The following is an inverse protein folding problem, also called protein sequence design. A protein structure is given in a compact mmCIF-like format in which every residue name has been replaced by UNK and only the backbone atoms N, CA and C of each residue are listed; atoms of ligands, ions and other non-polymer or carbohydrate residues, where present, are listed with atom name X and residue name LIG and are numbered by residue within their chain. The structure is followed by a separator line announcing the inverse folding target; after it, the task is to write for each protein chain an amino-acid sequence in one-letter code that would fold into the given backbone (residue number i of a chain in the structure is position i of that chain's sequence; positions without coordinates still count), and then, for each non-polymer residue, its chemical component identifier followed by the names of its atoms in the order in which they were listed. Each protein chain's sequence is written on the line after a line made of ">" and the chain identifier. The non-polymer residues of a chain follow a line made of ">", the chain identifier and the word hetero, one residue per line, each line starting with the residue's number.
data_IF_870897815403
#
_entry.id   IF_870897815403
#
_cell.length_a   1.000
_cell.length_b   1.000
_cell.length_c   1.000
_cell.angle_alpha   90.00
_cell.angle_beta   90.00
_cell.angle_gamma   90.00
#
_symmetry.space_group_name_H-M   'P 1'
#
loop_
_entity.id
_entity.type
_entity.pdbx_description
1 polymer ?
#
# COMPACT_ATOMS: atom_id res chain seq x y z
N UNK A 1 -16.56 0.75 20.98
CA UNK A 1 -17.15 0.60 19.98
C UNK A 1 -16.53 0.38 18.61
N UNK A 2 -17.00 -1.48 18.64
CA UNK A 2 -15.60 -1.68 17.61
C UNK A 2 -16.32 -1.74 16.28
N UNK A 3 -16.23 -0.98 15.53
CA UNK A 3 -16.70 -1.44 14.10
C UNK A 3 -15.96 -1.83 13.41
N UNK A 4 -16.59 -3.89 13.40
CA UNK A 4 -16.06 -4.85 12.85
C UNK A 4 -17.17 -5.67 12.12
N UNK A 5 -17.48 -5.10 10.46
CA UNK A 5 -18.27 -5.68 9.82
C UNK A 5 -16.98 -6.20 8.62
N UNK A 6 -17.56 -7.16 7.99
CA UNK A 6 -16.61 -8.16 7.61
C UNK A 6 -15.93 -7.16 6.38
N UNK A 7 -14.94 -6.86 6.21
CA UNK A 7 -14.32 -6.29 5.05
C UNK A 7 -14.42 -6.91 3.60
N UNK A 8 -15.92 -6.53 3.23
CA UNK A 8 -16.21 -7.42 1.83
C UNK A 8 -15.20 -7.10 0.74
N UNK A 9 -14.78 -8.08 0.16
CA UNK A 9 -13.78 -8.31 -0.52
C UNK A 9 -13.30 -7.16 -1.99
N UNK A 10 -13.69 -5.58 -1.96
CA UNK A 10 -14.09 -4.34 -2.73
C UNK A 10 -12.28 -4.10 -2.75
N UNK A 11 -10.84 -4.36 -1.87
CA UNK A 11 -9.99 -3.94 -2.22
C UNK A 11 -8.88 -5.19 -2.85
N UNK A 12 -9.54 -6.29 -2.39
CA UNK A 12 -9.28 -7.25 -3.83
C UNK A 12 -9.83 -7.42 -5.10
N UNK A 13 -11.20 -7.26 -5.28
CA UNK A 13 -12.11 -6.57 -6.93
C UNK A 13 -11.20 -5.50 -7.43
N UNK A 14 -10.64 -4.84 -6.41
CA UNK A 14 -10.34 -3.53 -7.14
C UNK A 14 -8.48 -4.01 -8.07
N UNK A 15 -8.32 -4.58 -6.68
CA UNK A 15 -6.69 -5.06 -7.31
C UNK A 15 -6.31 -6.10 -8.32
N UNK A 16 -7.36 -7.11 -8.51
CA UNK A 16 -7.48 -7.86 -9.64
C UNK A 16 -8.25 -7.23 -10.95
N UNK A 17 -9.06 -5.92 -10.68
CA UNK A 17 -9.38 -5.40 -11.74
C UNK A 17 -8.26 -4.55 -12.79
N UNK A 18 -7.60 -4.02 -11.54
CA UNK A 18 -6.27 -2.98 -12.01
C UNK A 18 -5.44 -4.10 -12.33
N UNK A 19 -5.19 -5.31 -12.00
CA UNK A 19 -4.03 -6.16 -12.31
C UNK A 19 -4.52 -6.67 -13.93
N UNK A 20 -5.66 -6.75 -14.39
CA UNK A 20 -6.06 -7.27 -15.84
C UNK A 20 -5.95 -6.17 -16.71
N UNK A 21 -6.78 -4.72 -15.99
CA UNK A 21 -5.96 -4.05 -17.35
C UNK A 21 -4.75 -3.66 -16.98
N UNK A 22 -3.93 -3.82 -16.67
CA UNK A 22 -2.40 -3.57 -16.60
C UNK A 22 -2.01 -5.03 -17.67
N UNK A 23 -2.15 -6.27 -17.20
CA UNK A 23 -1.88 -7.45 -18.35
C UNK A 23 -2.34 -6.77 -19.83
N UNK A 24 -3.56 -6.59 -19.94
CA UNK A 24 -4.02 -5.66 -21.28
C UNK A 24 -3.22 -4.83 -22.01
N UNK A 25 -2.84 -3.95 -20.85
CA UNK A 25 -1.77 -2.72 -21.27
C UNK A 25 -0.48 -3.11 -21.96
N UNK A 26 -0.11 -4.62 -21.69
CA UNK A 26 1.12 -4.96 -21.81
C UNK A 26 2.11 -4.45 -20.92
N UNK A 27 1.69 -4.19 -19.27
CA UNK A 27 2.83 -3.64 -18.27
C UNK A 27 3.42 -4.70 -18.01
N UNK A 28 4.35 -4.70 -17.42
CA UNK A 28 4.96 -6.11 -16.77
C UNK A 28 4.84 -6.03 -14.96
N UNK A 29 4.87 -4.47 -14.95
CA UNK A 29 5.32 -4.32 -13.16
C UNK A 29 3.75 -3.56 -12.67
N UNK A 30 3.06 -3.67 -11.54
CA UNK A 30 2.33 -3.07 -10.98
C UNK A 30 3.52 -2.54 -9.31
N UNK A 31 3.42 -1.47 -9.24
CA UNK A 31 3.88 -0.59 -7.70
C UNK A 31 3.27 -0.22 -7.19
N UNK A 32 3.53 0.02 -5.86
CA UNK A 32 2.22 0.82 -4.61
C UNK A 32 3.98 1.42 -3.88
N UNK A 33 3.17 2.28 -2.94
CA UNK A 33 3.61 3.14 -1.72
C UNK A 33 2.56 2.93 -0.81
N UNK A 34 2.92 1.99 0.74
CA UNK A 34 1.97 2.43 1.61
C UNK A 34 2.92 2.79 2.92
N UNK A 35 2.40 3.55 3.78
CA UNK A 35 3.10 4.13 5.22
C UNK A 35 3.49 2.94 6.12
N UNK A 36 4.38 3.16 6.68
CA UNK A 36 5.25 2.37 7.63
C UNK A 36 3.94 1.98 8.58
N UNK A 37 2.82 2.80 9.28
CA UNK A 37 2.29 2.36 10.21
C UNK A 37 1.08 1.28 9.51
N UNK A 38 0.89 1.12 8.08
CA UNK A 38 -0.63 0.59 7.89
C UNK A 38 -0.15 -0.99 7.65
N UNK A 39 -0.22 -1.95 8.80
CA UNK A 39 0.29 -2.77 9.18
C UNK A 39 -0.84 -3.92 7.96
N UNK A 40 -2.05 -4.03 7.99
CA UNK A 40 -3.26 -3.94 7.62
C UNK A 40 -2.72 -3.95 6.18
N UNK A 41 -2.36 -3.12 5.07
CA UNK A 41 -2.03 -2.79 3.63
C UNK A 41 -1.15 -3.62 3.79
N UNK A 42 0.26 -3.24 4.21
CA UNK A 42 1.55 -4.36 4.37
C UNK A 42 1.42 -5.68 4.10
N UNK A 43 0.17 -5.78 5.32
CA UNK A 43 -0.32 -7.98 5.24
C UNK A 43 -1.26 -8.06 3.96
N UNK A 44 -1.96 -7.21 3.72
CA UNK A 44 -2.84 -7.07 2.73
C UNK A 44 -2.04 -7.54 1.04
N UNK A 45 -1.10 -6.69 0.85
CA UNK A 45 -0.55 -6.76 -0.28
C UNK A 45 0.27 -8.32 -0.49
N UNK A 46 1.11 -8.15 0.33
CA UNK A 46 2.10 -9.48 0.64
C UNK A 46 1.70 -10.89 0.71
N UNK A 47 0.20 -10.71 1.17
CA UNK A 47 -0.95 -12.17 0.69
C UNK A 47 -0.73 -12.29 -0.55
N UNK A 48 -1.12 -11.31 -1.37
CA UNK A 48 -1.23 -10.83 -2.69
C UNK A 48 0.22 -11.45 -3.99
N UNK A 49 1.13 -11.61 -3.42
CA UNK A 49 2.34 -11.54 -4.07
C UNK A 49 3.33 -10.33 -4.20
N UNK A 50 2.92 -9.33 -3.71
CA UNK A 50 3.81 -7.94 -3.93
C UNK A 50 5.01 -7.91 -3.00
N UNK A 51 6.06 -7.65 -3.18
CA UNK A 51 7.41 -8.04 -2.45
C UNK A 51 7.76 -6.76 -2.21
N UNK A 52 8.33 -6.83 -1.10
CA UNK A 52 9.05 -5.46 -0.88
C UNK A 52 9.77 -4.71 -1.43
N UNK A 53 10.58 -3.59 -1.76
CA UNK A 53 11.33 -3.16 -3.01
C UNK A 53 12.36 -2.21 -2.59
N UNK A 54 11.83 -0.91 -1.82
CA UNK A 54 11.99 -0.10 -1.17
C UNK A 54 11.68 1.01 0.13
N UNK A 55 12.62 1.30 0.52
CA UNK A 55 11.78 2.28 2.32
C UNK A 55 12.43 3.14 1.84
N UNK A 56 11.53 4.35 1.96
CA UNK A 56 11.64 6.17 1.52
C UNK A 56 11.53 6.36 3.25
N UNK A 57 13.02 6.10 3.81
CA UNK A 57 12.97 6.96 5.34
C UNK A 57 12.08 8.67 5.68
N UNK A 58 11.89 8.68 6.54
CA UNK A 58 11.53 10.05 6.33
C UNK A 58 10.41 11.24 5.90
N UNK A 59 10.16 10.37 4.71
CA UNK A 59 9.40 11.30 3.69
C UNK A 59 8.43 12.17 3.74
N UNK A 60 7.39 11.01 5.33
CA UNK A 60 6.38 11.97 5.83
C UNK A 60 6.71 13.19 6.28
N UNK A 61 8.01 13.28 6.71
CA UNK A 61 8.04 14.97 7.41
C UNK A 61 8.44 15.93 6.86
N UNK A 62 8.72 15.25 5.39
CA UNK A 62 8.87 16.66 4.26
C UNK A 62 7.36 16.87 3.77
N UNK A 63 6.32 15.70 3.49
CA UNK A 63 5.13 15.65 3.11
C UNK A 63 4.37 16.67 4.14
N UNK A 64 4.56 16.28 5.53
CA UNK A 64 4.22 17.44 6.33
C UNK A 64 4.58 19.05 6.41
N UNK A 65 5.55 19.57 5.70
CA UNK A 65 5.71 20.94 5.16
C UNK A 65 4.89 21.09 3.82
N UNK A 66 4.03 20.25 3.28
CA UNK A 66 3.21 20.80 2.53
C UNK A 66 1.60 20.60 3.18
N UNK A 67 1.64 19.60 3.88
CA UNK A 67 0.32 19.05 4.39
C UNK A 67 0.27 18.83 5.71
N UNK A 68 0.10 19.74 6.65
CA UNK A 68 0.53 19.61 8.39
C UNK A 68 -0.66 18.57 8.93
N UNK A 69 -1.31 19.04 8.21
CA UNK A 69 -2.41 17.74 9.15
C UNK A 69 -2.12 16.58 8.65
N UNK A 70 -1.04 16.07 8.13
CA UNK A 70 -0.09 14.43 8.85
C UNK A 70 -0.38 14.42 9.92
N UNK A 71 -0.76 13.40 10.24
CA UNK A 71 -0.71 13.63 12.04
C UNK A 71 1.22 12.92 12.51
N UNK A 72 1.80 12.70 13.60
CA UNK A 72 2.65 12.28 13.79
C UNK A 72 2.59 10.76 14.26
N UNK A 73 1.29 10.16 14.76
CA UNK A 73 1.12 9.29 14.83
C UNK A 73 0.05 8.52 14.31
N UNK A 74 0.48 7.37 13.50
CA UNK A 74 -0.30 6.42 12.39
C UNK A 74 -1.03 5.99 12.98
N UNK A 75 -1.70 4.97 12.08
CA UNK A 75 -2.88 3.02 12.68
C UNK A 75 -1.68 2.85 14.26
N UNK A 76 -2.31 1.90 14.79
CA UNK A 76 -1.94 1.19 15.92
C UNK A 76 -0.94 1.58 16.66
N UNK A 77 -1.19 3.63 16.83
CA UNK A 77 0.29 3.83 17.80
C UNK A 77 1.34 4.09 17.30
N UNK A 78 1.94 3.57 15.70
CA UNK A 78 3.12 3.23 15.15
C UNK A 78 3.23 4.94 14.95
N UNK A 79 4.77 5.43 15.06
CA UNK A 79 5.27 6.64 14.17
C UNK A 79 4.71 6.94 12.56
N UNK A 80 4.34 7.35 12.48
CA UNK A 80 4.02 8.01 11.02
C UNK A 80 5.11 8.58 10.08
N UNK A 81 5.99 7.92 9.42
CA UNK A 81 7.63 8.63 9.05
C UNK A 81 7.98 7.72 8.04
N UNK A 82 7.69 6.77 7.39
CA UNK A 82 8.59 6.14 6.16
C UNK A 82 7.67 5.88 5.09
N UNK A 83 7.92 5.75 3.91
CA UNK A 83 6.96 4.98 3.07
C UNK A 83 7.54 3.48 2.48
N UNK A 84 7.04 2.34 2.72
CA UNK A 84 7.44 1.19 1.56
C UNK A 84 6.60 1.24 0.44
N UNK A 85 7.90 1.16 -0.33
CA UNK A 85 7.58 0.48 -1.63
C UNK A 85 7.28 -1.07 -1.96
N UNK A 86 6.39 -1.24 -2.69
CA UNK A 86 6.11 -2.46 -2.73
C UNK A 86 5.63 -2.79 -4.43
N UNK A 87 5.96 -4.16 -5.16
CA UNK A 87 5.99 -4.54 -6.49
C UNK A 87 5.57 -5.72 -6.68
N UNK A 88 4.57 -5.82 -7.31
CA UNK A 88 4.58 -7.23 -8.03
C UNK A 88 4.42 -7.56 -9.86
N UNK A 89 5.38 -8.55 -10.40
CA UNK A 89 5.85 -8.47 -11.45
C UNK A 89 4.50 -9.63 -11.94
N UNK A 90 4.31 -8.90 -12.89
CA UNK A 90 3.14 -8.91 -14.17
C UNK A 90 3.49 -10.17 -14.97
N UNK A 91 3.26 -11.61 -14.75
CA UNK A 91 4.11 -12.91 -15.83
C UNK A 91 2.94 -12.90 -16.98
N UNK A 92 3.17 -12.97 -18.11
CA UNK A 92 2.02 -13.53 -19.06
C UNK A 92 1.85 -15.05 -19.04
N UNK A 93 0.58 -15.32 -19.08
CA UNK A 93 0.24 -16.51 -18.82
C UNK A 93 0.69 -17.50 -20.47
#
# INVERSE_FOLDING_TARGET
>A
MEENGPRRGIGSALLDAVRFKALLAGCRRLWLVTCNDNLKALGFYQKRGFCLTALHRNVLEVSRKLKPEIPQIGMDGIPLRDEIEMELILEKS
#
